data_IF_266146224312
#
_entry.id   IF_266146224312
#
_cell.length_a   1.000
_cell.length_b   1.000
_cell.length_c   1.000
_cell.angle_alpha   90.00
_cell.angle_beta   90.00
_cell.angle_gamma   90.00
#
_symmetry.space_group_name_H-M   'P 1'
#
loop_
_entity.id
_entity.type
_entity.pdbx_description
1 polymer ?
#
# COMPACT_ATOMS: atom_id res chain seq x y z
N UNK A 1 6.73 20.65 20.79
CA UNK A 1 7.06 19.65 22.10
C UNK A 1 8.00 19.87 22.59
N UNK A 2 8.70 20.28 23.65
CA UNK A 2 10.00 20.44 24.55
C UNK A 2 9.96 18.91 25.41
N UNK A 3 10.99 18.73 24.93
CA UNK A 3 11.04 17.34 26.22
C UNK A 3 11.73 17.62 27.08
N UNK A 4 10.96 17.37 28.39
CA UNK A 4 11.18 17.24 29.63
C UNK A 4 12.36 16.25 30.07
N UNK A 5 13.68 17.26 30.38
CA UNK A 5 14.85 16.60 31.21
C UNK A 5 14.12 15.38 32.49
N UNK A 6 13.59 14.47 32.20
CA UNK A 6 13.17 13.56 33.04
C UNK A 6 12.82 12.46 32.89
N UNK A 7 12.29 12.13 31.97
CA UNK A 7 11.41 11.02 31.15
C UNK A 7 12.22 9.86 30.97
N UNK A 8 13.47 9.79 30.61
CA UNK A 8 14.64 9.39 30.60
C UNK A 8 15.46 8.42 31.52
N UNK A 9 15.16 8.71 32.84
CA UNK A 9 15.93 9.04 33.75
C UNK A 9 15.54 7.60 34.59
N UNK A 10 14.53 7.02 34.61
CA UNK A 10 13.90 5.80 35.44
C UNK A 10 13.57 4.57 34.44
N UNK A 11 14.30 4.93 32.79
CA UNK A 11 14.22 4.06 32.25
C UNK A 11 14.90 3.01 32.44
N UNK A 12 14.70 1.96 32.45
CA UNK A 12 16.03 0.65 32.50
C UNK A 12 16.54 1.07 31.09
N UNK A 13 17.95 0.98 30.95
CA UNK A 13 18.27 0.86 29.64
C UNK A 13 18.58 -0.44 28.66
N UNK A 14 17.80 -0.98 27.60
CA UNK A 14 17.22 -2.10 26.97
C UNK A 14 18.93 -2.85 27.03
N UNK A 15 18.63 -4.19 27.59
CA UNK A 15 19.56 -5.28 27.17
C UNK A 15 20.19 -5.04 26.08
N UNK A 16 21.37 -6.02 25.62
CA UNK A 16 21.60 -6.31 24.51
C UNK A 16 20.52 -6.80 23.48
N UNK A 17 20.10 -7.90 24.14
CA UNK A 17 19.28 -8.57 23.30
C UNK A 17 17.79 -7.76 22.73
N UNK A 18 16.82 -7.04 23.73
CA UNK A 18 16.42 -6.37 23.59
C UNK A 18 16.20 -4.81 22.77
N UNK A 19 17.40 -4.70 22.49
CA UNK A 19 18.07 -3.53 21.89
C UNK A 19 18.01 -4.46 20.03
N UNK A 20 18.70 -5.73 19.87
CA UNK A 20 18.63 -6.68 18.80
C UNK A 20 17.35 -6.84 18.40
N UNK A 21 16.39 -6.78 19.35
CA UNK A 21 14.64 -7.54 18.96
C UNK A 21 14.07 -6.42 18.17
N UNK A 22 14.59 -4.99 18.57
CA UNK A 22 13.87 -4.10 18.40
C UNK A 22 14.34 -3.81 16.54
N UNK A 23 15.33 -4.04 16.58
CA UNK A 23 16.38 -3.89 15.23
C UNK A 23 15.51 -4.59 14.42
N UNK A 24 15.46 -5.47 14.51
CA UNK A 24 14.79 -6.91 13.93
C UNK A 24 13.36 -7.01 13.35
N UNK A 25 12.74 -6.16 14.68
CA UNK A 25 10.90 -5.75 14.72
C UNK A 25 10.87 -4.66 13.72
N UNK A 26 11.61 -3.52 13.65
CA UNK A 26 11.56 -2.57 12.78
C UNK A 26 11.83 -2.95 11.62
N UNK A 27 13.18 -3.49 11.37
CA UNK A 27 13.31 -4.20 9.71
C UNK A 27 12.02 -5.04 9.12
N UNK A 28 11.80 -5.93 9.97
CA UNK A 28 10.38 -6.27 9.55
C UNK A 28 9.08 -5.86 9.31
N UNK A 29 8.81 -4.81 10.32
CA UNK A 29 8.17 -3.72 9.61
C UNK A 29 7.88 -2.65 8.56
N UNK A 30 9.46 -2.87 8.48
CA UNK A 30 10.08 -1.91 7.07
C UNK A 30 9.55 -2.16 5.80
N UNK A 31 10.10 -3.85 5.78
CA UNK A 31 9.26 -4.80 4.46
C UNK A 31 8.69 -5.16 4.38
N UNK A 32 7.44 -5.08 5.00
CA UNK A 32 5.99 -5.17 5.03
C UNK A 32 5.65 -3.80 4.50
N UNK A 33 5.74 -2.86 4.85
CA UNK A 33 5.34 -1.34 4.27
C UNK A 33 6.00 -1.13 2.96
N UNK A 34 7.01 -1.39 2.32
CA UNK A 34 7.04 -1.06 0.95
C UNK A 34 6.73 -2.52 0.40
N UNK A 35 6.70 -3.57 0.84
CA UNK A 35 5.81 -4.62 -0.13
C UNK A 35 4.16 -4.05 -0.50
N UNK A 36 3.64 -3.63 0.72
CA UNK A 36 2.16 -3.20 0.47
C UNK A 36 1.95 -1.88 -0.06
N UNK A 37 3.17 -0.65 -0.09
CA UNK A 37 3.36 -0.21 -1.31
C UNK A 37 3.70 0.03 -2.43
N UNK A 38 4.61 -1.23 -2.98
CA UNK A 38 4.49 -1.76 -4.21
C UNK A 38 3.09 -2.36 -5.12
N UNK A 39 2.48 -3.62 -4.16
CA UNK A 39 1.18 -3.68 -4.27
C UNK A 39 0.16 -3.00 -4.90
N UNK A 40 0.19 -2.03 -3.79
CA UNK A 40 -0.93 -0.77 -4.03
C UNK A 40 -1.21 -0.08 -5.27
N UNK A 41 0.50 0.42 -5.48
CA UNK A 41 0.79 1.01 -6.76
C UNK A 41 0.71 0.24 -7.76
N UNK A 42 1.01 -0.80 -7.67
CA UNK A 42 0.43 -1.84 -8.71
C UNK A 42 -1.27 -2.25 -9.06
N UNK A 43 -1.94 -2.23 -8.32
CA UNK A 43 -3.33 -2.40 -8.48
C UNK A 43 -3.71 -0.46 -8.74
N UNK A 44 -3.17 -0.30 -8.37
CA UNK A 44 -4.06 1.32 -8.40
C UNK A 44 -3.23 1.59 -10.31
N UNK A 45 -2.28 1.50 -10.87
CA UNK A 45 -2.04 1.29 -11.98
C UNK A 45 -2.90 0.23 -13.25
N UNK A 46 -3.00 -0.37 -12.91
CA UNK A 46 -3.78 -1.70 -13.18
C UNK A 46 -5.50 -1.04 -13.27
N UNK A 47 -5.47 -0.81 -12.10
CA UNK A 47 -7.69 -0.10 -11.89
C UNK A 47 -7.62 1.16 -13.11
N UNK A 48 -6.59 2.05 -12.85
CA UNK A 48 -6.61 2.98 -13.85
C UNK A 48 -6.74 2.70 -15.55
N UNK A 49 -5.52 1.49 -15.82
CA UNK A 49 -5.58 1.02 -16.68
C UNK A 49 -7.04 0.17 -17.39
N UNK A 50 -7.27 -0.28 -16.73
CA UNK A 50 -8.93 -0.83 -16.61
C UNK A 50 -10.32 -0.05 -16.70
N UNK A 51 -10.12 1.41 -16.34
CA UNK A 51 -11.27 2.27 -16.71
C UNK A 51 -11.09 2.91 -17.72
N UNK A 52 -9.92 2.85 -18.48
CA UNK A 52 -9.30 3.66 -19.77
C UNK A 52 -9.82 3.00 -20.50
N UNK A 53 -9.47 1.51 -20.32
CA UNK A 53 -10.29 0.82 -21.07
C UNK A 53 -11.68 0.43 -21.58
N UNK A 54 -12.61 0.26 -19.97
CA UNK A 54 -13.89 0.82 -20.01
C UNK A 54 -14.54 1.87 -20.82
N UNK A 55 -13.55 2.69 -20.53
CA UNK A 55 -14.15 4.61 -20.94
C UNK A 55 -14.01 3.84 -22.68
N UNK A 56 -12.60 3.44 -23.33
CA UNK A 56 -12.58 3.26 -24.89
C UNK A 56 -13.91 2.25 -25.40
N UNK A 57 -13.70 0.83 -24.65
CA UNK A 57 -14.79 0.14 -25.08
C UNK A 57 -16.24 0.55 -24.56
N UNK A 58 -16.99 1.10 -23.74
CA UNK A 58 -18.39 1.58 -23.45
C UNK A 58 -19.17 2.31 -24.49
N UNK A 59 -17.97 3.42 -25.62
CA UNK A 59 -18.24 3.61 -26.62
C UNK A 59 -18.36 2.72 -27.63
N UNK A 60 -18.36 1.75 -27.65
CA UNK A 60 -18.54 0.76 -29.12
C UNK A 60 -20.17 -0.19 -28.69
N UNK A 61 -20.16 -0.16 -27.86
CA UNK A 61 -21.08 -1.54 -27.17
C UNK A 61 -22.58 -1.17 -27.34
N UNK A 62 -22.93 -0.26 -27.29
CA UNK A 62 -24.39 0.58 -27.60
C UNK A 62 -24.80 0.84 -28.95
N UNK A 63 -24.36 0.10 -29.95
CA UNK A 63 -24.97 0.28 -31.41
C UNK A 63 -26.31 -0.93 -31.06
N UNK A 64 -27.26 -0.44 -32.05
CA UNK A 64 -28.65 -1.16 -31.91
C UNK A 64 -28.15 -2.20 -32.93
N UNK A 65 -27.93 -3.94 -32.66
CA UNK A 65 -27.58 -5.28 -32.69
C UNK A 65 -28.94 -4.88 -33.96
N UNK A 66 -28.62 -5.34 -35.48
CA UNK A 66 -29.55 -5.36 -36.46
C UNK A 66 -30.09 -6.41 -36.72
N UNK A 67 -31.37 -6.45 -36.25
CA UNK A 67 -32.00 -7.69 -36.44
C UNK A 67 -32.16 -8.13 -37.42
N UNK A 68 -31.54 -9.55 -37.99
CA UNK A 68 -31.47 -10.54 -38.81
C UNK A 68 -32.74 -11.00 -39.53
N UNK A 69 -32.99 -10.16 -40.56
CA UNK A 69 -34.49 -9.98 -41.00
C UNK A 69 -34.76 -11.79 -41.60
N UNK A 70 -35.53 -12.63 -41.34
CA UNK A 70 -35.77 -13.93 -41.32
C UNK A 70 -35.45 -14.29 -42.52
#
# INVERSE_FOLDING_TARGET
MKRIPGDDIFKPNPTRIEAKSDTTTRAAREILAKEEASRSAKTKRLRAARLAREEMEGTTANGPKKARKR
#
